data_IF_414893714737
#
_entry.id   IF_414893714737
#
_cell.length_a   1.000
_cell.length_b   1.000
_cell.length_c   1.000
_cell.angle_alpha   90.00
_cell.angle_beta   90.00
_cell.angle_gamma   90.00
#
_symmetry.space_group_name_H-M   'P 1'
#
loop_
_entity.id
_entity.type
_entity.pdbx_description
1 polymer ?
#
# COMPACT_ATOMS: atom_id res chain seq x y z
N UNK A 1 -8.37 14.50 6.21
CA UNK A 1 -7.46 14.79 5.15
C UNK A 1 -7.43 13.24 5.14
N UNK A 2 -7.08 13.03 3.89
CA UNK A 2 -7.37 11.85 3.71
C UNK A 2 -5.65 11.45 3.39
N UNK A 3 -5.76 9.75 4.00
CA UNK A 3 -4.40 9.18 3.50
C UNK A 3 -4.56 8.18 2.37
N UNK A 4 -3.36 8.13 1.63
CA UNK A 4 -3.34 7.75 -0.03
C UNK A 4 -2.26 7.10 0.78
N UNK A 5 -2.59 5.42 1.20
CA UNK A 5 -1.01 4.52 1.14
C UNK A 5 -1.42 3.92 -0.33
N UNK A 6 -0.32 3.70 -0.98
CA UNK A 6 0.16 3.15 -2.34
C UNK A 6 0.82 2.01 -1.48
N UNK A 7 0.28 0.52 -1.90
CA UNK A 7 0.79 -0.49 -1.65
C UNK A 7 1.32 -1.38 -2.84
N UNK A 8 2.72 -1.67 -3.09
CA UNK A 8 3.33 -1.66 -4.45
C UNK A 8 3.73 -2.85 -4.77
N UNK A 9 3.15 -4.10 -5.28
CA UNK A 9 3.79 -5.43 -5.10
C UNK A 9 5.56 -5.34 -6.19
N UNK A 10 6.58 -5.38 -5.09
CA UNK A 10 7.62 -5.15 -5.34
C UNK A 10 8.21 -6.92 -5.63
N UNK A 11 7.30 -7.95 -5.99
CA UNK A 11 7.80 -9.27 -6.40
C UNK A 11 8.27 -9.35 -7.49
N UNK A 12 9.31 -10.59 -7.35
CA UNK A 12 10.17 -10.86 -8.66
C UNK A 12 9.17 -10.67 -10.26
N UNK A 13 8.20 -10.86 -10.28
CA UNK A 13 7.06 -11.29 -11.15
C UNK A 13 7.49 -10.07 -11.86
N UNK A 14 7.17 -8.51 -11.19
CA UNK A 14 7.14 -7.17 -11.69
C UNK A 14 8.16 -6.95 -12.54
N UNK A 15 9.28 -7.94 -12.99
CA UNK A 15 10.01 -7.80 -13.60
C UNK A 15 10.27 -8.02 -15.14
N UNK A 16 8.31 -8.70 -15.48
CA UNK A 16 8.24 -8.78 -16.96
C UNK A 16 7.93 -7.54 -17.27
N UNK A 17 8.33 -7.30 -18.72
CA UNK A 17 8.51 -6.07 -19.49
C UNK A 17 7.30 -6.19 -19.93
N UNK A 18 6.61 -4.83 -20.47
CA UNK A 18 5.34 -4.61 -21.71
C UNK A 18 6.00 -4.30 -22.69
N UNK A 19 4.98 -4.48 -23.46
CA UNK A 19 5.11 -3.94 -24.98
C UNK A 19 5.77 -2.72 -25.09
N UNK A 20 6.44 -1.75 -24.14
CA UNK A 20 7.09 -0.53 -24.14
C UNK A 20 8.41 -0.45 -23.72
N UNK A 21 9.16 -1.68 -23.78
CA UNK A 21 10.32 -2.47 -22.93
C UNK A 21 10.43 -2.00 -21.50
N UNK A 22 9.93 -1.37 -20.75
CA UNK A 22 9.57 -1.39 -19.36
C UNK A 22 9.51 -2.51 -18.57
N UNK A 23 9.77 -1.93 -17.11
CA UNK A 23 8.72 -3.47 -16.28
C UNK A 23 7.65 -3.01 -15.66
N UNK A 24 7.32 -3.67 -15.58
CA UNK A 24 5.83 -3.44 -14.35
C UNK A 24 6.15 -2.17 -13.33
N UNK A 25 7.41 -2.88 -12.73
CA UNK A 25 7.26 -2.03 -11.40
C UNK A 25 7.85 -0.51 -12.08
N UNK A 26 8.20 -0.30 -13.01
CA UNK A 26 8.51 0.93 -13.76
C UNK A 26 7.47 2.23 -14.00
N UNK A 27 6.94 0.24 -14.69
CA UNK A 27 5.33 1.46 -14.67
C UNK A 27 4.71 1.57 -13.89
N UNK A 28 4.19 0.89 -12.47
CA UNK A 28 3.81 1.23 -11.74
C UNK A 28 4.51 2.47 -10.54
N UNK A 29 6.09 2.55 -11.07
CA UNK A 29 6.16 4.03 -10.35
C UNK A 29 5.61 4.88 -11.29
N UNK A 30 5.62 5.18 -12.30
CA UNK A 30 5.68 6.56 -13.59
C UNK A 30 4.19 6.67 -13.13
N UNK A 31 3.12 5.66 -12.82
CA UNK A 31 1.85 5.71 -12.71
C UNK A 31 1.46 6.70 -11.30
N UNK A 32 1.99 6.19 -10.10
CA UNK A 32 1.94 6.83 -8.66
C UNK A 32 2.64 8.34 -8.61
N UNK A 33 3.82 8.68 -9.49
CA UNK A 33 4.23 9.84 -9.73
C UNK A 33 2.69 10.61 -10.74
N UNK A 34 2.83 10.22 -11.96
CA UNK A 34 1.46 10.65 -12.22
C UNK A 34 -0.21 11.02 -11.82
N UNK A 35 0.10 10.34 -11.09
CA UNK A 35 -1.40 10.64 -9.87
C UNK A 35 -1.21 11.16 -8.93
N UNK A 36 0.33 11.65 -8.24
CA UNK A 36 0.47 12.53 -7.33
C UNK A 36 0.51 14.19 -8.12
N UNK A 37 1.29 14.04 -9.79
CA UNK A 37 1.18 15.56 -9.87
C UNK A 37 -0.26 15.60 -10.51
N UNK A 38 -1.25 15.31 -10.95
CA UNK A 38 -2.82 15.22 -11.35
C UNK A 38 -3.53 15.54 -10.07
N UNK A 39 -3.34 15.21 -8.53
CA UNK A 39 -3.79 15.29 -7.19
C UNK A 39 -3.28 16.45 -6.78
N UNK A 40 -1.96 16.94 -6.93
CA UNK A 40 -1.46 18.19 -6.49
C UNK A 40 -2.18 19.44 -7.42
N UNK A 41 -2.70 19.22 -8.19
CA UNK A 41 -3.86 20.40 -9.02
C UNK A 41 -5.05 20.93 -8.48
N UNK A 42 -5.41 19.58 -7.43
CA UNK A 42 -6.12 20.18 -6.79
C UNK A 42 -6.14 20.76 -5.31
N UNK A 43 -6.54 22.19 -5.07
CA UNK A 43 -6.47 22.33 -3.75
C UNK A 43 -6.61 21.84 -2.20
N UNK A 44 -7.20 21.15 -2.29
CA UNK A 44 -7.79 20.06 -1.28
C UNK A 44 -6.73 18.75 -0.76
N UNK A 45 -5.52 18.90 -1.99
CA UNK A 45 -4.62 17.68 -1.47
C UNK A 45 -3.58 18.45 -0.95
N UNK A 46 -3.44 19.89 -0.30
CA UNK A 46 -2.44 20.61 0.65
C UNK A 46 -2.55 19.54 1.89
N UNK A 47 -3.93 19.35 2.30
CA UNK A 47 -3.32 18.13 3.48
C UNK A 47 -3.19 16.58 3.23
N UNK A 48 -3.54 16.11 2.09
CA UNK A 48 -2.89 14.86 2.36
C UNK A 48 -1.96 14.33 2.78
N UNK A 49 -1.79 12.89 3.10
CA UNK A 49 -0.79 11.85 3.45
C UNK A 49 -0.12 10.96 2.67
N UNK A 50 0.22 10.45 1.80
CA UNK A 50 1.19 9.53 1.37
C UNK A 50 2.11 8.55 1.93
N UNK A 51 1.15 7.79 1.99
CA UNK A 51 2.34 6.19 2.54
C UNK A 51 2.53 5.27 1.73
N UNK A 52 3.77 4.60 1.68
CA UNK A 52 4.52 3.55 0.41
C UNK A 52 4.72 2.24 1.82
N UNK A 53 3.69 1.09 1.15
CA UNK A 53 4.10 -0.12 1.67
C UNK A 53 4.59 -1.25 0.50
N UNK A 54 5.49 -2.31 0.14
CA UNK A 54 5.86 -3.15 -0.31
C UNK A 54 5.61 -4.56 0.15
N UNK A 55 6.41 -5.71 -0.82
CA UNK A 55 5.94 -7.19 -0.51
C UNK A 55 6.81 -7.74 0.33
N UNK A 56 7.42 -6.44 0.92
CA UNK A 56 8.67 -7.39 2.23
C UNK A 56 8.26 -7.45 2.91
N UNK A 57 9.21 -8.50 4.18
CA UNK A 57 8.44 -8.92 5.10
C UNK A 57 8.82 -7.92 6.44
N UNK A 58 7.58 -7.89 7.34
CA UNK A 58 8.28 -6.89 8.16
C UNK A 58 9.83 -7.12 9.10
N UNK A 59 10.42 -5.83 9.56
CA UNK A 59 10.10 -4.59 9.48
C UNK A 59 10.10 -3.82 8.01
N UNK A 60 10.64 -4.54 6.86
CA UNK A 60 10.96 -3.65 6.11
C UNK A 60 9.79 -3.00 5.04
N UNK A 61 8.84 -3.96 5.05
CA UNK A 61 7.50 -3.46 4.21
C UNK A 61 7.04 -1.93 4.53
N UNK A 62 7.20 -1.41 5.13
CA UNK A 62 6.83 -0.25 5.37
C UNK A 62 7.90 1.01 4.72
N UNK A 63 7.46 1.90 3.53
CA UNK A 63 8.79 2.51 3.14
C UNK A 63 8.47 3.91 3.54
N UNK A 64 7.33 4.24 3.87
CA UNK A 64 6.91 5.82 4.16
C UNK A 64 5.81 5.22 5.04
N UNK A 65 5.63 5.91 6.52
CA UNK A 65 4.38 5.72 7.17
C UNK A 65 3.96 7.15 8.06
N UNK A 66 3.82 6.80 9.17
CA UNK A 66 3.59 8.37 9.52
C UNK A 66 4.00 9.44 10.30
N UNK A 67 5.80 9.43 10.35
CA UNK A 67 6.83 9.97 10.18
C UNK A 67 7.74 10.58 9.17
N UNK A 68 6.94 10.08 7.78
CA UNK A 68 7.67 10.13 6.80
C UNK A 68 7.32 11.95 6.11
N UNK A 69 8.01 12.57 5.27
CA UNK A 69 7.54 13.33 4.58
C UNK A 69 7.24 12.81 3.00
N UNK A 70 6.97 14.09 2.11
CA UNK A 70 6.90 13.60 0.69
C UNK A 70 8.23 13.35 -0.21
N UNK A 71 9.46 14.11 0.50
CA UNK A 71 10.64 13.96 0.18
C UNK A 71 11.22 12.40 0.27
N UNK A 72 10.92 11.43 1.38
CA UNK A 72 11.09 10.37 1.54
C UNK A 72 10.35 9.25 1.06
N UNK A 73 9.03 9.54 0.73
CA UNK A 73 8.36 8.46 -0.15
C UNK A 73 8.75 8.65 -1.87
N UNK A 74 8.92 9.94 -2.04
CA UNK A 74 10.01 9.84 -3.45
C UNK A 74 10.59 9.04 -3.58
N UNK A 75 11.48 9.16 -2.66
CA UNK A 75 12.70 8.85 -2.81
C UNK A 75 12.61 7.08 -2.62
N UNK A 76 12.30 6.74 -1.67
CA UNK A 76 11.68 5.36 -1.64
C UNK A 76 11.39 4.76 -2.60
N UNK A 77 10.36 5.30 -3.11
CA UNK A 77 9.38 4.99 -4.65
C UNK A 77 10.43 4.99 -5.67
N UNK A 78 11.44 5.76 -5.48
CA UNK A 78 12.44 5.73 -7.18
C UNK A 78 13.38 4.44 -6.63
N UNK A 79 13.45 4.22 -5.45
CA UNK A 79 14.59 3.10 -5.29
C UNK A 79 14.09 1.91 -5.41
N UNK A 80 12.25 1.45 -4.90
CA UNK A 80 11.82 0.16 -5.09
C UNK A 80 12.83 -0.89 -6.19
N UNK A 81 12.98 -1.94 -5.83
CA UNK A 81 13.15 -3.38 -6.69
C UNK A 81 12.30 -4.16 -6.30
N UNK A 82 12.35 -5.04 -7.91
CA UNK A 82 11.26 -6.06 -8.09
C UNK A 82 12.55 -7.38 -7.54
N UNK A 83 11.73 -7.78 -6.26
CA UNK A 83 12.19 -9.00 -5.87
C UNK A 83 11.56 -9.95 -4.50
N UNK A 84 11.99 -11.37 -4.34
CA UNK A 84 10.79 -12.01 -3.73
C UNK A 84 9.59 -12.31 -4.17
N UNK A 85 9.06 -12.86 -3.14
CA UNK A 85 7.61 -13.19 -3.45
C UNK A 85 6.05 -12.43 -3.33
N UNK A 86 5.13 -12.83 -3.76
CA UNK A 86 3.84 -12.11 -4.21
C UNK A 86 3.31 -12.08 -2.80
N UNK A 87 3.73 -11.71 -1.42
CA UNK A 87 2.91 -11.88 -0.37
C UNK A 87 1.98 -10.82 -0.06
N UNK A 88 0.48 -10.76 -1.10
CA UNK A 88 -0.30 -10.27 -0.99
C UNK A 88 -1.29 -9.40 0.36
N UNK A 89 -1.23 -10.98 0.83
CA UNK A 89 -2.08 -10.74 2.03
C UNK A 89 -1.84 -10.42 3.49
N UNK A 90 0.10 -10.86 3.52
CA UNK A 90 0.57 -10.29 4.29
C UNK A 90 1.05 -8.73 4.32
N UNK A 91 1.17 -8.33 3.13
CA UNK A 91 1.73 -6.66 2.82
C UNK A 91 0.24 -5.90 2.91
N UNK A 92 -1.19 -6.03 2.83
CA UNK A 92 -2.50 -5.72 2.82
C UNK A 92 -2.78 -5.76 4.63
N UNK A 93 -2.04 -6.81 5.46
CA UNK A 93 -2.31 -6.94 7.21
C UNK A 93 -1.53 -5.82 7.21
N UNK A 94 -0.44 -5.43 6.69
CA UNK A 94 0.40 -4.51 7.49
C UNK A 94 -0.15 -3.20 6.69
N UNK A 95 -0.40 -3.46 6.09
CA UNK A 95 -1.25 -1.62 5.57
C UNK A 95 -2.27 -1.48 6.15
N UNK A 96 -3.32 -2.42 6.73
CA UNK A 96 -4.32 -2.29 8.07
C UNK A 96 -3.63 -1.30 9.06
N UNK A 97 -2.50 -2.75 9.92
CA UNK A 97 -2.07 -2.38 11.12
C UNK A 97 -1.62 -0.83 11.06
N UNK A 98 -1.13 -0.79 9.61
CA UNK A 98 -0.50 0.76 9.45
C UNK A 98 -1.47 1.63 10.13
N UNK A 99 -2.74 1.81 9.10
CA UNK A 99 -3.50 2.99 8.89
C UNK A 99 -4.29 2.59 10.26
N UNK A 100 -4.37 1.52 11.10
CA UNK A 100 -4.82 1.91 12.10
C UNK A 100 -4.49 2.07 13.54
N UNK A 101 -3.21 2.06 13.74
CA UNK A 101 -2.18 2.28 14.93
C UNK A 101 -2.70 3.89 15.21
N UNK A 102 -3.16 4.68 14.97
CA UNK A 102 -3.64 5.78 15.52
C UNK A 102 -4.80 6.04 15.91
N UNK A 103 -5.93 5.03 15.41
CA UNK A 103 -7.78 5.54 15.20
C UNK A 103 -7.88 5.22 16.95
N UNK A 104 -7.42 4.53 17.91
CA UNK A 104 -7.60 4.31 19.29
C UNK A 104 -6.94 5.22 20.05
N UNK A 105 -5.80 5.73 19.54
CA UNK A 105 -5.20 6.97 20.35
C UNK A 105 -5.68 8.23 20.27
N UNK A 106 -6.53 8.45 18.61
CA UNK A 106 -7.08 10.03 17.98
C UNK A 106 -8.97 9.60 18.86
N UNK A 107 -9.09 8.21 19.39
CA UNK A 107 -10.85 8.64 19.92
C UNK A 107 -11.27 7.99 18.92
N UNK A 108 -10.89 7.60 17.44
CA UNK A 108 -11.65 7.65 16.86
C UNK A 108 -12.75 6.63 16.62
N UNK A 109 -12.21 5.28 17.25
CA UNK A 109 -13.46 4.90 17.65
C UNK A 109 -12.92 4.22 18.85
N UNK A 110 -13.97 4.85 19.77
CA UNK A 110 -14.35 4.75 21.15
C UNK A 110 -15.36 3.68 21.66
N UNK A 111 -15.02 2.28 21.67
CA UNK A 111 -15.53 1.60 22.21
C UNK A 111 -16.28 1.94 23.76
N UNK A 112 -17.83 1.71 23.61
CA UNK A 112 -18.61 1.65 24.30
C UNK A 112 -19.14 2.97 24.81
N UNK A 113 -19.07 3.79 23.90
CA UNK A 113 -19.77 5.42 23.77
C UNK A 113 -20.52 5.39 22.40
N UNK A 114 -20.83 4.15 21.61
CA UNK A 114 -21.41 4.66 20.24
C UNK A 114 -20.74 5.00 18.87
N UNK A 115 -21.07 4.69 17.99
CA UNK A 115 -20.51 6.15 17.05
C UNK A 115 -20.69 6.95 16.11
N UNK A 116 -19.65 7.44 16.29
CA UNK A 116 -19.79 9.14 15.85
C UNK A 116 -19.45 9.14 14.42
N UNK A 117 -20.15 9.13 13.36
CA UNK A 117 -20.09 9.51 11.72
C UNK A 117 -19.61 10.63 11.75
N UNK A 118 -18.96 11.18 12.13
CA UNK A 118 -18.24 12.82 11.46
C UNK A 118 -16.28 12.25 11.90
N UNK A 119 -16.21 11.54 12.88
CA UNK A 119 -15.13 11.58 12.72
C UNK A 119 -14.50 10.32 12.03
N UNK A 120 -14.24 10.59 11.04
CA UNK A 120 -13.65 10.39 9.71
C UNK A 120 -12.17 10.43 9.69
N UNK A 121 -11.26 9.35 8.91
CA UNK A 121 -10.06 9.00 9.03
C UNK A 121 -9.99 8.33 8.01
N UNK A 122 -10.42 9.24 6.13
CA UNK A 122 -10.59 8.69 5.47
C UNK A 122 -9.09 7.83 4.94
N UNK A 123 -9.13 7.05 4.31
CA UNK A 123 -7.80 6.20 3.72
C UNK A 123 -8.17 5.43 2.63
N UNK A 124 -7.64 5.48 1.52
CA UNK A 124 -7.65 4.31 0.20
C UNK A 124 -6.17 4.25 -0.01
N UNK A 125 -6.54 2.73 0.02
CA UNK A 125 -5.45 1.50 -0.86
C UNK A 125 -5.30 1.42 -1.99
N UNK A 126 -4.26 1.88 -2.46
CA UNK A 126 -4.09 1.65 -4.19
C UNK A 126 -3.19 0.74 -4.06
N UNK A 127 -3.71 -0.79 -4.68
CA UNK A 127 -2.99 -2.04 -4.52
C UNK A 127 -2.34 -2.03 -5.74
N UNK A 128 -0.85 -1.70 -5.94
CA UNK A 128 -0.64 -2.02 -7.70
C UNK A 128 0.15 -3.62 -7.69
N UNK A 129 -0.26 -4.39 -8.62
CA UNK A 129 0.28 -5.88 -8.73
C UNK A 129 0.25 -6.28 -10.02
N UNK A 130 1.09 -7.46 -10.29
CA UNK A 130 0.85 -7.78 -12.12
C UNK A 130 -0.19 -8.37 -12.56
N UNK A 131 -0.87 -9.23 -11.22
CA UNK A 131 -2.21 -9.61 -11.58
C UNK A 131 -1.92 -11.31 -12.12
N UNK A 132 -0.56 -11.62 -12.00
CA UNK A 132 -0.55 -12.99 -11.64
C UNK A 132 -1.22 -13.91 -10.54
N UNK A 133 -0.71 -15.28 -10.52
CA UNK A 133 -0.92 -15.75 -9.34
C UNK A 133 0.07 -15.88 -8.13
N UNK A 134 -0.89 -16.08 -6.73
CA UNK A 134 0.09 -15.83 -5.40
C UNK A 134 0.66 -16.31 -5.46
N UNK A 135 2.05 -15.62 -4.85
CA UNK A 135 3.09 -17.27 -4.69
C UNK A 135 3.28 -16.80 -3.35
N UNK A 136 3.13 -18.08 -2.57
CA UNK A 136 3.93 -18.04 -1.33
C UNK A 136 5.00 -18.62 -0.90
N UNK A 137 5.43 -19.25 0.09
CA UNK A 137 6.64 -20.29 0.19
C UNK A 137 6.44 -21.67 0.34
N UNK A 138 5.14 -21.72 -0.07
CA UNK A 138 4.48 -23.15 0.47
C UNK A 138 3.89 -23.27 -0.81
N UNK A 139 4.00 -22.42 -2.11
CA UNK A 139 3.56 -22.26 -3.65
C UNK A 139 2.58 -21.41 -3.92
N UNK A 140 1.96 -21.86 -5.07
CA UNK A 140 0.90 -20.96 -5.59
C UNK A 140 -0.36 -21.24 -5.08
N UNK A 141 -0.69 -20.22 -4.39
CA UNK A 141 -2.34 -19.81 -4.56
C UNK A 141 -3.18 -18.90 -5.40
N UNK A 142 -4.36 -19.78 -5.37
CA UNK A 142 -5.56 -18.89 -6.17
C UNK A 142 -6.68 -17.69 -5.69
N UNK A 143 -6.01 -18.25 -3.92
CA UNK A 143 -7.04 -16.81 -3.06
C UNK A 143 -5.93 -16.61 -2.12
N UNK A 144 -6.57 -15.21 -1.53
CA UNK A 144 -5.68 -13.98 -0.88
C UNK A 144 -5.68 -14.55 0.56
N UNK A 145 -6.86 -14.97 1.15
CA UNK A 145 -7.19 -16.01 2.18
C UNK A 145 -7.10 -17.09 2.11
N UNK A 146 -6.23 -17.84 3.06
CA UNK A 146 -6.59 -19.08 3.38
C UNK A 146 -8.13 -19.45 4.01
N UNK A 147 -8.55 -20.43 3.32
CA UNK A 147 -9.97 -20.62 3.59
C UNK A 147 -9.90 -21.17 5.29
N UNK A 148 -9.75 -20.75 6.05
CA UNK A 148 -10.29 -21.02 7.62
C UNK A 148 -11.83 -21.52 7.25
N UNK A 149 -12.58 -22.26 6.79
CA UNK A 149 -13.82 -22.50 6.72
C UNK A 149 -14.19 -22.84 8.07
N UNK A 150 -15.07 -21.80 8.84
CA UNK A 150 -16.35 -21.93 9.65
C UNK A 150 -16.87 -22.73 9.56
N UNK A 151 -16.11 -24.19 10.00
CA UNK A 151 -17.06 -25.55 10.54
C UNK A 151 -17.65 -25.15 12.24
#
# INVERSE_FOLDING_TARGET
>A
MPILLFLIDTSASMNQRSHLGTTYLDTAKGAVETFMKLRARDPASRGDRYMLVTFEEPPYAIKAGWKENHATFMNELKNLQAEGLTTLGQSLRTAFDLLNLNRLVTGIDNYGQGRNPFFLEPAIIITITDGSKLTTTSGVQDEVLGTHRWN
#
